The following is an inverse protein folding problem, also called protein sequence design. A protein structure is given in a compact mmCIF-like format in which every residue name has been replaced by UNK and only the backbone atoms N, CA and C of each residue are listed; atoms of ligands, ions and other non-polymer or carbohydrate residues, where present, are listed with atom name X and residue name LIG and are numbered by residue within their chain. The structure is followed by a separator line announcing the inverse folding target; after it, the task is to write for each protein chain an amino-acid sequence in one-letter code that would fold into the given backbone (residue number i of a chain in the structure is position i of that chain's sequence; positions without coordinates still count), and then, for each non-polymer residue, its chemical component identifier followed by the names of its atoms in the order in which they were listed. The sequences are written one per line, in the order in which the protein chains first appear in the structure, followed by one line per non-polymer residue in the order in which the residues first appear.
data_IF_550259315017
#
_entry.id   IF_550259315017
#
_cell.length_a   1.000
_cell.length_b   1.000
_cell.length_c   1.000
_cell.angle_alpha   90.00
_cell.angle_beta   90.00
_cell.angle_gamma   90.00
#
_symmetry.space_group_name_H-M   'P 1'
#
loop_
_entity.id
_entity.type
_entity.pdbx_description
1 polymer ?
#
# COMPACT_ATOMS: atom_id res chain seq x y z
N UNK A 1 -7.10 -6.43 -13.36
CA UNK A 1 -7.16 -7.42 -12.12
C UNK A 1 -6.10 -6.22 -10.98
N UNK A 2 -6.52 -6.43 -10.46
CA UNK A 2 -5.89 -5.50 -9.12
C UNK A 2 -5.67 -6.42 -8.28
N UNK A 3 -4.20 -6.12 -7.56
CA UNK A 3 -3.68 -7.22 -6.42
C UNK A 3 -4.24 -6.16 -5.30
N UNK A 4 -4.06 -6.65 -3.83
CA UNK A 4 -4.06 -6.25 -2.80
C UNK A 4 -3.20 -6.17 -1.68
N UNK A 5 -2.74 -5.52 -1.02
CA UNK A 5 -1.27 -5.67 -0.19
C UNK A 5 -2.25 -5.49 1.03
N UNK A 6 -1.38 -6.62 2.14
CA UNK A 6 -1.97 -6.59 3.38
C UNK A 6 -1.64 -5.60 4.09
N UNK A 7 -2.19 -4.70 4.46
CA UNK A 7 -1.24 -3.69 5.89
C UNK A 7 -0.59 -4.42 6.93
N UNK A 8 -1.52 -5.44 7.76
CA UNK A 8 -0.43 -5.68 8.03
C UNK A 8 1.23 -6.65 8.18
N UNK A 9 1.11 -6.47 6.81
CA UNK A 9 2.58 -7.06 6.42
C UNK A 9 3.35 -6.23 6.32
N UNK A 10 2.69 -5.17 6.06
CA UNK A 10 3.91 -3.81 6.32
C UNK A 10 3.84 -3.03 7.62
N UNK A 11 3.25 -3.18 8.53
CA UNK A 11 3.25 -2.06 9.25
C UNK A 11 4.68 -2.51 10.05
N UNK A 12 5.03 -3.74 10.59
CA UNK A 12 6.50 -4.07 11.25
C UNK A 12 7.27 -3.50 10.31
N UNK A 13 7.53 -3.53 9.40
CA UNK A 13 8.59 -2.95 8.17
C UNK A 13 8.97 -1.62 8.60
N UNK A 14 7.59 -0.80 8.48
CA UNK A 14 7.86 0.82 8.11
C UNK A 14 8.20 1.21 9.24
N UNK A 15 8.72 0.52 10.78
CA UNK A 15 9.44 1.10 11.60
C UNK A 15 11.09 1.38 10.95
N UNK A 16 11.14 0.27 10.21
CA UNK A 16 12.68 0.89 9.18
C UNK A 16 12.27 0.82 7.91
N UNK A 17 12.46 2.45 7.13
CA UNK A 17 11.91 2.63 6.27
C UNK A 17 12.70 1.94 5.08
N UNK A 18 14.39 1.43 5.31
CA UNK A 18 14.77 0.61 4.40
C UNK A 18 14.29 -0.39 4.07
N UNK A 19 13.40 -1.25 5.15
CA UNK A 19 13.05 -3.15 4.89
C UNK A 19 11.95 -2.19 4.66
N UNK A 20 10.88 -1.49 4.98
CA UNK A 20 9.67 -1.08 4.11
C UNK A 20 9.87 -0.91 2.52
N UNK A 21 10.43 -0.13 2.56
CA UNK A 21 10.74 0.22 0.69
C UNK A 21 11.05 -1.02 -0.12
N UNK A 22 11.78 -1.62 0.60
CA UNK A 22 12.42 -3.17 -0.46
C UNK A 22 11.22 -4.32 -0.90
N UNK A 23 10.53 -4.35 0.76
CA UNK A 23 9.34 -5.02 0.91
C UNK A 23 8.27 -4.54 0.10
N UNK A 24 8.14 -3.05 -0.15
CA UNK A 24 7.12 -2.53 -1.19
C UNK A 24 7.17 -2.75 -2.45
N UNK A 25 9.02 -2.63 -2.94
CA UNK A 25 9.24 -2.45 -3.84
C UNK A 25 9.29 -4.14 -4.55
N UNK A 26 9.63 -5.21 -4.19
CA UNK A 26 9.38 -6.36 -3.97
C UNK A 26 7.69 -7.17 -4.59
N UNK A 27 6.76 -6.41 -3.60
CA UNK A 27 5.09 -6.44 -3.92
C UNK A 27 5.18 -5.94 -5.20
N UNK A 28 5.52 -4.30 -5.44
CA UNK A 28 4.50 -4.34 -6.89
C UNK A 28 5.34 -5.24 -8.13
N UNK A 29 7.11 -5.64 -7.74
CA UNK A 29 7.56 -6.37 -8.63
C UNK A 29 7.12 -7.22 -9.07
N UNK A 30 6.41 -8.38 -7.87
CA UNK A 30 6.06 -9.54 -7.79
C UNK A 30 4.06 -9.78 -8.36
N UNK A 31 3.18 -8.26 -8.23
CA UNK A 31 1.95 -8.01 -8.64
C UNK A 31 2.33 -8.18 -10.32
N UNK A 32 3.37 -6.72 -10.45
CA UNK A 32 3.52 -6.88 -12.17
C UNK A 32 4.18 -8.40 -12.84
N UNK A 33 4.63 -8.83 -12.63
CA UNK A 33 5.27 -9.76 -12.86
C UNK A 33 4.10 -11.09 -13.32
N UNK A 34 3.62 -11.14 -12.13
CA UNK A 34 2.05 -11.93 -12.45
C UNK A 34 0.77 -11.47 -13.28
N UNK A 35 0.98 -10.10 -13.56
CA UNK A 35 0.13 -9.78 -14.29
C UNK A 35 -0.85 -9.04 -13.46
N UNK A 36 -0.86 -8.31 -12.45
CA UNK A 36 -1.65 -7.62 -12.32
C UNK A 36 -1.48 -6.10 -12.83
N UNK A 37 -2.99 -5.36 -13.11
CA UNK A 37 -2.31 -4.18 -13.69
C UNK A 37 -2.14 -2.73 -12.45
N UNK A 38 -2.91 -3.00 -11.04
CA UNK A 38 -3.01 -2.48 -10.22
C UNK A 38 -2.96 -2.80 -9.00
N UNK A 39 -2.34 -1.97 -7.80
CA UNK A 39 -2.19 -2.29 -6.69
C UNK A 39 -2.90 -1.39 -5.93
N UNK A 40 -3.88 -1.96 -4.49
CA UNK A 40 -4.44 -1.07 -3.93
C UNK A 40 -4.46 -2.06 -2.69
N UNK A 41 -4.10 -0.78 -1.37
CA UNK A 41 -3.94 -0.72 0.09
C UNK A 41 -4.91 0.32 0.76
N UNK A 42 -5.11 -0.24 1.72
CA UNK A 42 -5.84 0.47 3.03
C UNK A 42 -4.57 0.66 3.81
N UNK A 43 -4.93 2.14 4.71
CA UNK A 43 -3.75 2.45 5.94
C UNK A 43 -4.12 3.21 6.67
N UNK A 44 -4.14 3.62 7.96
CA UNK A 44 -4.97 4.57 8.90
C UNK A 44 -4.24 5.32 8.51
N UNK A 45 -4.87 6.79 9.05
CA UNK A 45 -4.76 8.26 8.67
C UNK A 45 -3.25 8.45 9.82
N UNK A 46 -3.45 7.88 10.66
CA UNK A 46 -2.31 8.17 11.80
C UNK A 46 -1.07 7.77 11.94
N UNK A 47 -1.06 6.55 10.78
CA UNK A 47 0.26 5.56 9.94
C UNK A 47 1.05 6.50 8.68
N UNK A 48 1.50 7.82 9.09
CA UNK A 48 2.18 8.55 8.34
C UNK A 48 3.37 7.81 7.48
N UNK A 49 4.09 7.71 8.47
CA UNK A 49 5.36 6.52 7.98
C UNK A 49 4.81 5.59 6.48
N UNK A 50 3.85 5.20 7.30
CA UNK A 50 3.55 4.19 5.79
C UNK A 50 2.88 5.10 4.86
N UNK A 51 2.35 6.12 4.63
CA UNK A 51 1.57 6.77 4.01
C UNK A 51 2.94 7.43 2.84
N UNK A 52 3.84 7.62 3.65
CA UNK A 52 4.88 8.84 2.65
C UNK A 52 5.63 7.46 2.07
N UNK A 53 6.10 6.39 2.72
CA UNK A 53 6.46 4.97 1.61
C UNK A 53 5.41 5.18 0.56
N UNK A 54 4.32 4.79 0.77
CA UNK A 54 3.53 4.76 -0.63
C UNK A 54 3.57 5.57 -1.61
N UNK A 55 3.84 7.09 -1.30
CA UNK A 55 3.75 8.14 -1.96
C UNK A 55 4.66 8.04 -2.56
N UNK A 56 6.13 7.70 -2.12
CA UNK A 56 7.32 7.71 -2.28
C UNK A 56 7.52 7.00 -4.10
N UNK A 57 6.84 5.60 -3.89
CA UNK A 57 6.30 4.82 -4.80
C UNK A 57 5.85 4.60 -5.53
N UNK A 58 4.78 5.92 -5.62
CA UNK A 58 3.96 6.38 -6.72
C UNK A 58 2.06 6.39 -6.36
N UNK A 59 1.95 5.44 -4.82
CA UNK A 59 0.69 5.03 -4.63
C UNK A 59 -0.24 6.49 -4.50
N UNK A 60 -1.00 6.58 -4.90
CA UNK A 60 -2.19 8.09 -4.97
C UNK A 60 -3.51 7.30 -3.68
N UNK A 61 -3.94 8.62 -3.05
CA UNK A 61 -5.15 8.43 -2.31
C UNK A 61 -6.58 8.09 -3.74
N UNK A 62 -7.03 7.24 -3.07
CA UNK A 62 -8.51 6.74 -3.68
C UNK A 62 -9.88 7.32 -2.69
N UNK A 63 -10.76 7.01 -3.15
CA UNK A 63 -12.07 6.74 -2.83
C UNK A 63 -12.38 5.62 -2.22
N UNK A 64 -13.18 5.15 -0.97
CA UNK A 64 -13.17 3.99 -0.76
C UNK A 64 -13.64 2.53 -1.41
N UNK A 65 -12.71 2.05 -1.34
CA UNK A 65 -13.87 0.73 -2.34
C UNK A 65 -14.22 -0.29 -1.77
N UNK A 66 -14.31 -0.74 -0.18
CA UNK A 66 -14.99 -1.28 0.39
C UNK A 66 -15.13 -0.58 1.91
N UNK A 67 -16.20 -1.45 2.65
CA UNK A 67 -16.92 -0.45 3.76
C UNK A 67 -15.79 -0.73 4.79
N UNK A 68 -15.02 -0.32 5.78
CA UNK A 68 -14.37 -0.84 6.58
C UNK A 68 -14.86 0.54 7.61
N UNK A 69 -15.30 -0.37 9.08
CA UNK A 69 -15.50 0.36 10.17
C UNK A 69 -14.70 0.95 10.88
N UNK A 70 -13.22 1.16 10.52
CA UNK A 70 -12.28 1.70 11.27
C UNK A 70 -11.93 3.29 10.69
N UNK A 71 -12.63 3.80 11.70
CA UNK A 71 -12.52 5.60 11.45
C UNK A 71 -11.16 5.61 10.26
N UNK A 72 -11.20 6.82 9.89
CA UNK A 72 -9.97 7.23 8.95
C UNK A 72 -8.87 6.47 8.42
N UNK A 73 -9.82 5.41 8.21
CA UNK A 73 -8.88 4.67 6.87
C UNK A 73 -8.91 5.38 5.61
N UNK A 74 -7.55 5.00 5.03
CA UNK A 74 -7.42 5.79 3.86
C UNK A 74 -6.63 4.85 3.23
N UNK A 75 -7.45 4.78 1.75
CA UNK A 75 -7.13 4.33 0.40
C UNK A 75 -6.65 4.25 -0.62
N UNK A 76 -5.67 3.26 -1.20
CA UNK A 76 -4.52 3.84 -1.63
C UNK A 76 -4.37 3.18 -3.11
N UNK A 77 -4.27 3.59 -4.06
CA UNK A 77 -3.57 2.55 -5.49
C UNK A 77 -2.23 3.01 -5.98
N UNK A 78 -2.05 2.32 -6.57
CA UNK A 78 -0.88 2.72 -8.01
C UNK A 78 -1.31 1.29 -9.28
N UNK A 79 -1.14 2.01 -10.23
CA UNK A 79 -1.01 1.31 -11.56
C UNK A 79 0.08 0.96 -11.61
N UNK A 80 0.08 -0.18 -11.93
CA UNK A 80 1.88 -1.48 -12.23
C UNK A 80 2.02 -0.87 -14.12
#
# INVERSE_FOLDING_TARGET
HTAELKRMYLQDACREQSIGLTLLTRSIETAKALGYHTIRLDTLHNMTAAQLLYKLVGFYEIPAYRFNPLEGTIYMEKEL
#
